data_IF_452095032791
#
_entry.id   IF_452095032791
#
_cell.length_a   1.000
_cell.length_b   1.000
_cell.length_c   1.000
_cell.angle_alpha   90.00
_cell.angle_beta   90.00
_cell.angle_gamma   90.00
#
_symmetry.space_group_name_H-M   'P 1'
#
loop_
_entity.id
_entity.type
_entity.pdbx_description
1 polymer ?
#
# COMPACT_ATOMS: atom_id res chain seq x y z
N UNK A 1 49.38 -15.22 13.81
CA UNK A 1 48.93 -15.74 12.61
C UNK A 1 47.21 -15.91 13.14
N UNK A 2 46.30 -15.35 13.20
CA UNK A 2 45.03 -15.86 13.25
C UNK A 2 44.29 -14.53 12.17
N UNK A 3 43.31 -15.78 10.80
CA UNK A 3 43.11 -15.65 10.01
C UNK A 3 41.96 -14.73 9.87
N UNK A 4 41.85 -13.39 9.21
CA UNK A 4 40.15 -12.85 8.86
C UNK A 4 39.62 -13.62 8.17
N UNK A 5 38.07 -13.61 8.90
CA UNK A 5 37.04 -13.94 8.67
C UNK A 5 36.35 -12.65 7.39
N UNK A 6 36.99 -11.90 6.57
CA UNK A 6 36.08 -11.59 5.42
C UNK A 6 34.99 -11.99 5.08
N UNK A 7 33.80 -12.37 5.60
CA UNK A 7 32.19 -12.50 5.12
C UNK A 7 31.78 -11.43 4.87
N UNK A 8 32.40 -10.60 3.16
CA UNK A 8 31.74 -9.65 2.70
C UNK A 8 30.75 -10.81 1.64
N UNK A 9 29.50 -10.55 2.27
CA UNK A 9 28.41 -11.06 0.65
C UNK A 9 28.71 -10.85 0.17
N UNK A 10 29.33 -11.60 -1.11
CA UNK A 10 29.37 -11.34 -2.91
C UNK A 10 28.22 -10.74 -2.98
N UNK A 11 27.79 -9.59 -3.51
CA UNK A 11 26.32 -9.21 -4.46
C UNK A 11 26.35 -10.18 -5.51
N UNK A 12 25.46 -11.18 -5.24
CA UNK A 12 24.75 -12.37 -6.01
C UNK A 12 25.35 -10.68 -7.27
N UNK A 13 25.86 -10.59 -8.78
CA UNK A 13 25.72 -10.29 -10.04
C UNK A 13 24.14 -10.89 -10.34
N UNK A 14 23.04 -9.23 -10.19
CA UNK A 14 21.81 -9.53 -10.80
C UNK A 14 21.73 -10.01 -11.87
N UNK A 15 20.98 -11.22 -11.96
CA UNK A 15 20.41 -11.38 -13.55
C UNK A 15 19.97 -10.73 -14.32
N UNK A 16 20.78 -10.44 -15.88
CA UNK A 16 20.61 -9.45 -16.75
C UNK A 16 19.10 -10.19 -17.18
N UNK A 17 17.98 -9.13 -17.38
CA UNK A 17 17.06 -9.66 -17.91
C UNK A 17 17.13 -9.34 -19.59
N UNK A 18 16.58 -10.54 -20.31
CA UNK A 18 16.97 -10.32 -21.89
C UNK A 18 15.86 -9.27 -22.75
N UNK A 19 14.88 -8.52 -22.10
CA UNK A 19 14.24 -7.74 -22.77
C UNK A 19 14.48 -6.21 -22.05
N UNK A 20 15.34 -5.87 -20.89
CA UNK A 20 15.19 -5.25 -20.38
C UNK A 20 15.42 -3.50 -21.11
N UNK A 21 15.77 -3.43 -22.40
CA UNK A 21 16.11 -1.85 -23.03
C UNK A 21 14.95 -1.72 -23.58
N UNK A 22 14.25 -3.12 -24.17
CA UNK A 22 13.61 -3.29 -25.38
C UNK A 22 11.49 -3.53 -25.20
N UNK A 23 11.71 -3.72 -23.83
CA UNK A 23 10.36 -4.99 -23.42
C UNK A 23 8.95 -3.57 -23.52
N UNK A 24 9.06 -2.43 -23.67
CA UNK A 24 8.07 -1.25 -24.53
C UNK A 24 7.76 -1.68 -25.69
N UNK A 25 8.22 -2.03 -26.60
CA UNK A 25 8.26 -2.51 -27.94
C UNK A 25 7.76 -3.60 -28.05
N UNK A 26 7.39 -4.58 -27.04
CA UNK A 26 6.73 -5.89 -26.27
C UNK A 26 5.49 -5.37 -25.93
N UNK A 27 5.41 -5.27 -25.45
CA UNK A 27 3.74 -4.61 -25.40
C UNK A 27 3.02 -4.31 -26.37
N UNK A 28 1.86 -4.98 -26.58
CA UNK A 28 0.64 -5.48 -27.80
C UNK A 28 -0.77 -4.45 -27.23
N UNK A 29 -1.01 -3.72 -27.74
CA UNK A 29 -2.35 -3.40 -27.51
C UNK A 29 -3.89 -4.70 -27.61
N UNK A 30 -4.05 -4.68 -26.79
CA UNK A 30 -4.94 -5.63 -26.39
C UNK A 30 -6.22 -5.94 -27.14
N UNK A 31 -7.23 -4.28 -27.51
CA UNK A 31 -8.28 -4.42 -28.32
C UNK A 31 -9.71 -3.88 -26.44
N UNK A 32 -9.29 -4.27 -25.64
CA UNK A 32 -9.76 -3.78 -24.60
C UNK A 32 -9.25 -3.10 -23.50
N UNK A 33 -8.60 -2.09 -23.66
CA UNK A 33 -8.53 -1.06 -22.83
C UNK A 33 -7.01 -1.17 -21.99
N UNK A 34 -6.36 -2.32 -22.90
CA UNK A 34 -4.95 -2.51 -21.68
C UNK A 34 -3.87 -2.70 -23.00
N UNK A 35 -2.59 -3.06 -22.88
CA UNK A 35 -1.21 -3.58 -23.17
C UNK A 35 -1.13 -5.07 -22.66
N UNK A 36 -1.07 -6.23 -23.50
CA UNK A 36 -0.44 -7.48 -23.22
C UNK A 36 1.05 -7.15 -23.49
N UNK A 37 1.93 -7.72 -21.78
CA UNK A 37 3.07 -7.45 -21.87
C UNK A 37 3.63 -9.33 -21.77
N UNK A 38 4.47 -9.94 -22.87
CA UNK A 38 4.72 -11.39 -22.52
C UNK A 38 6.00 -11.16 -23.28
N UNK A 39 6.88 -11.78 -22.30
CA UNK A 39 8.32 -11.88 -22.66
C UNK A 39 8.67 -13.18 -21.94
N UNK A 40 10.51 -13.41 -22.71
CA UNK A 40 11.12 -14.82 -22.21
C UNK A 40 11.37 -13.92 -20.40
N UNK A 41 11.23 -13.28 -20.13
CA UNK A 41 11.56 -12.52 -18.31
C UNK A 41 10.14 -12.61 -17.44
N UNK A 42 8.97 -12.65 -18.33
CA UNK A 42 7.59 -12.95 -17.53
C UNK A 42 7.21 -14.47 -17.53
N UNK A 43 7.97 -15.36 -17.71
CA UNK A 43 7.41 -16.99 -18.45
C UNK A 43 5.90 -16.69 -19.06
N UNK A 44 5.09 -17.69 -18.00
CA UNK A 44 4.04 -17.98 -18.61
C UNK A 44 2.78 -17.35 -17.55
N UNK A 45 3.23 -16.28 -16.86
CA UNK A 45 2.66 -15.38 -16.54
C UNK A 45 1.92 -14.28 -17.00
N UNK A 46 0.71 -13.81 -17.77
CA UNK A 46 0.43 -13.04 -18.17
C UNK A 46 0.61 -11.23 -17.57
N UNK A 47 0.80 -10.52 -18.33
CA UNK A 47 0.80 -8.90 -17.81
C UNK A 47 0.21 -8.33 -18.30
N UNK A 48 -0.65 -7.40 -17.97
CA UNK A 48 -1.48 -6.42 -18.08
C UNK A 48 -1.13 -5.10 -17.90
N UNK A 49 -0.77 -4.55 -18.81
CA UNK A 49 -0.64 -2.28 -18.23
C UNK A 49 -1.69 -1.55 -19.09
N UNK A 50 -2.34 -1.52 -17.87
CA UNK A 50 -3.49 -0.49 -18.27
C UNK A 50 -2.32 1.57 -18.51
N UNK A 51 -1.67 1.30 -19.39
CA UNK A 51 -1.14 2.92 -20.11
C UNK A 51 -1.57 3.35 -21.26
N UNK A 52 -1.76 4.43 -21.10
CA UNK A 52 -1.80 4.90 -22.59
C UNK A 52 -0.55 4.89 -23.17
N UNK A 53 -0.28 5.08 -24.70
CA UNK A 53 1.03 5.17 -25.59
C UNK A 53 2.06 5.96 -24.74
N UNK A 54 1.19 7.06 -24.19
CA UNK A 54 2.33 7.92 -23.69
C UNK A 54 3.09 7.57 -22.12
N UNK A 55 1.88 7.38 -21.10
CA UNK A 55 2.33 6.92 -20.14
C UNK A 55 3.30 5.19 -20.23
N UNK A 56 3.00 4.94 -20.91
CA UNK A 56 3.70 3.54 -21.71
C UNK A 56 5.35 3.94 -21.86
N UNK A 57 5.30 5.22 -22.88
CA UNK A 57 6.79 5.44 -23.07
C UNK A 57 7.58 6.25 -21.89
N UNK A 58 6.73 6.97 -20.89
CA UNK A 58 7.27 7.33 -20.05
C UNK A 58 7.62 7.21 -18.57
N UNK A 59 7.12 5.77 -18.65
CA UNK A 59 7.37 4.42 -17.90
C UNK A 59 9.33 4.77 -17.61
N UNK A 60 9.76 4.31 -16.19
CA UNK A 60 10.96 4.14 -15.79
C UNK A 60 11.41 2.91 -16.42
N UNK A 61 13.16 2.52 -16.85
CA UNK A 61 13.35 1.87 -17.44
C UNK A 61 13.19 0.74 -16.12
N UNK A 62 13.64 0.98 -14.94
CA UNK A 62 13.29 -0.16 -14.02
C UNK A 62 12.25 -0.79 -13.66
N UNK A 63 11.65 -0.25 -14.49
CA UNK A 63 9.96 -0.72 -14.06
C UNK A 63 9.76 -2.58 -14.54
N UNK A 64 10.34 -2.75 -15.90
CA UNK A 64 10.09 -3.64 -16.24
C UNK A 64 10.74 -4.49 -15.55
N UNK A 65 12.04 -4.74 -14.56
CA UNK A 65 12.68 -5.52 -13.51
C UNK A 65 11.24 -5.59 -12.44
N UNK A 66 10.74 -4.59 -12.17
CA UNK A 66 9.97 -4.80 -11.10
C UNK A 66 8.95 -5.94 -11.24
N UNK A 67 8.25 -5.62 -12.45
CA UNK A 67 7.52 -6.44 -13.44
C UNK A 67 7.50 -7.61 -13.06
N UNK A 68 8.76 -7.89 -13.93
CA UNK A 68 9.76 -9.31 -13.76
C UNK A 68 9.78 -10.16 -12.17
N UNK A 69 9.85 -9.20 -11.16
CA UNK A 69 9.99 -9.73 -9.95
C UNK A 69 8.29 -10.21 -9.65
N UNK A 70 7.46 -8.92 -9.66
CA UNK A 70 6.18 -9.77 -9.76
C UNK A 70 5.50 -11.23 -10.19
N UNK A 71 6.62 -11.15 -11.43
CA UNK A 71 5.83 -12.78 -12.02
C UNK A 71 6.42 -13.74 -11.39
N UNK A 72 7.44 -13.56 -10.43
CA UNK A 72 8.05 -14.91 -9.93
C UNK A 72 8.00 -15.25 -8.24
N UNK A 73 6.53 -14.65 -8.17
CA UNK A 73 5.94 -15.25 -6.61
C UNK A 73 5.48 -16.21 -7.09
N UNK A 74 5.89 -17.07 -6.24
CA UNK A 74 5.38 -18.72 -6.13
C UNK A 74 3.63 -18.41 -6.40
N UNK A 75 2.95 -19.11 -7.66
CA UNK A 75 1.35 -19.11 -7.90
C UNK A 75 1.14 -17.91 -8.14
N UNK A 76 1.44 -16.89 -8.91
CA UNK A 76 1.38 -15.75 -9.40
C UNK A 76 0.40 -16.38 -10.46
N UNK A 77 -0.43 -15.64 -10.85
CA UNK A 77 -0.96 -16.31 -12.13
C UNK A 77 -1.89 -14.98 -13.26
N UNK A 78 -1.48 -13.56 -12.77
CA UNK A 78 -1.75 -12.79 -13.12
C UNK A 78 -0.55 -11.49 -12.38
N UNK A 79 -0.01 -10.25 -13.33
CA UNK A 79 0.28 -9.16 -12.88
C UNK A 79 -0.28 -8.01 -13.76
N UNK A 80 -0.75 -6.69 -13.20
CA UNK A 80 -1.52 -5.84 -13.60
C UNK A 80 -0.66 -4.91 -12.90
N UNK A 81 -0.83 -3.62 -13.86
CA UNK A 81 0.38 -2.44 -13.92
C UNK A 81 -0.80 -1.37 -14.19
N UNK A 82 -1.30 -0.47 -12.94
CA UNK A 82 -2.22 0.86 -13.12
C UNK A 82 -1.50 1.86 -13.90
N UNK A 83 -2.15 2.84 -14.34
CA UNK A 83 -1.82 3.73 -14.97
C UNK A 83 -1.04 5.09 -13.88
N UNK A 84 -1.07 4.85 -12.85
CA UNK A 84 -0.03 5.46 -11.86
C UNK A 84 1.65 5.21 -11.43
N UNK A 85 1.20 3.87 -12.42
CA UNK A 85 2.96 2.98 -11.45
C UNK A 85 4.42 3.55 -11.67
N UNK A 86 4.95 3.86 -11.08
CA UNK A 86 6.65 4.44 -10.95
C UNK A 86 7.17 3.24 -9.89
N UNK A 87 8.14 3.36 -9.91
CA UNK A 87 9.58 2.82 -9.08
C UNK A 87 8.71 2.64 -7.39
N UNK A 88 8.72 0.90 -7.44
CA UNK A 88 8.35 1.25 -5.76
C UNK A 88 9.83 -0.33 -5.58
N UNK A 89 9.06 -1.10 -4.05
CA UNK A 89 10.17 -1.36 -2.93
C UNK A 89 10.33 -3.51 -3.57
N UNK A 90 10.75 -3.67 -4.93
CA UNK A 90 11.25 -4.58 -5.26
C UNK A 90 10.16 -5.08 -6.43
N UNK A 91 8.52 -4.84 -6.48
CA UNK A 91 7.63 -4.94 -7.27
C UNK A 91 7.41 -3.26 -7.23
N UNK A 92 6.85 -2.64 -8.47
CA UNK A 92 6.34 -1.46 -8.59
C UNK A 92 4.94 -0.84 -7.65
N UNK A 93 4.97 0.36 -7.55
CA UNK A 93 3.97 0.89 -6.86
C UNK A 93 2.90 0.63 -8.06
N UNK A 94 1.36 0.44 -8.03
CA UNK A 94 0.57 0.87 -8.91
C UNK A 94 1.04 -1.05 -9.44
N UNK A 95 1.05 -2.15 -8.54
CA UNK A 95 1.01 -3.25 -8.89
C UNK A 95 -0.33 -4.38 -8.43
N UNK A 96 -0.65 -4.97 -9.21
CA UNK A 96 -1.83 -5.53 -8.51
C UNK A 96 -1.44 -7.46 -8.80
N UNK A 97 -1.07 -8.29 -7.97
CA UNK A 97 -0.67 -9.76 -8.35
C UNK A 97 -1.89 -10.52 -7.74
N UNK A 98 -2.40 -11.40 -8.86
CA UNK A 98 -3.06 -12.53 -8.53
C UNK A 98 -2.21 -13.58 -8.43
N UNK A 99 -2.85 -14.15 -7.26
CA UNK A 99 -1.49 -15.61 -6.43
C UNK A 99 -2.78 -16.30 -6.46
N UNK A 100 -2.24 -17.87 -6.39
CA UNK A 100 -3.15 -19.14 -5.97
C UNK A 100 -3.32 -18.68 -4.62
N UNK A 101 -5.06 -19.03 -4.19
CA UNK A 101 -5.28 -18.88 -2.78
C UNK A 101 -4.44 -20.19 -1.66
N UNK A 102 -4.36 -21.30 -2.30
CA UNK A 102 -3.69 -22.35 -1.36
C UNK A 102 -1.82 -23.01 -1.59
N UNK A 103 -1.83 -22.29 -2.62
CA UNK A 103 -0.19 -22.63 -3.43
C UNK A 103 0.53 -21.77 -3.75
N UNK A 104 0.07 -20.43 -3.73
CA UNK A 104 0.68 -19.40 -3.91
C UNK A 104 1.29 -17.98 -2.75
N UNK A 105 2.22 -17.53 -2.88
CA UNK A 105 2.43 -16.51 -1.61
C UNK A 105 2.00 -15.10 -1.61
N UNK A 106 1.86 -14.57 -0.15
CA UNK A 106 1.68 -13.85 0.24
C UNK A 106 2.75 -12.70 0.19
N UNK A 107 2.36 -12.13 -1.20
CA UNK A 107 3.63 -11.22 -1.26
C UNK A 107 3.26 -9.74 -0.29
N UNK A 108 4.41 -9.29 0.15
CA UNK A 108 4.27 -8.15 1.05
C UNK A 108 4.54 -6.63 -0.11
N UNK A 109 5.71 -7.26 -1.06
CA UNK A 109 6.02 -6.10 -1.99
C UNK A 109 5.16 -5.30 -2.27
N UNK A 110 3.76 -5.95 -2.98
CA UNK A 110 2.75 -4.80 -3.34
C UNK A 110 1.72 -4.37 -2.71
N UNK A 111 2.04 -4.92 -1.06
CA UNK A 111 1.03 -4.47 -0.11
C UNK A 111 1.87 -3.06 0.41
N UNK A 112 2.80 -2.69 0.44
CA UNK A 112 3.63 -1.68 0.73
C UNK A 112 3.80 -1.89 2.40
N UNK A 113 4.73 -0.45 2.81
CA UNK A 113 5.21 -0.73 4.03
C UNK A 113 3.98 -0.05 5.17
N UNK A 114 3.36 0.97 4.36
CA UNK A 114 2.35 1.47 5.20
C UNK A 114 0.71 0.86 4.75
N UNK A 115 0.74 -0.04 5.42
CA UNK A 115 -0.23 -1.07 5.41
C UNK A 115 -1.71 -0.69 5.72
N UNK A 116 -2.93 -0.37 5.12
CA UNK A 116 -3.89 -0.30 5.15
C UNK A 116 -3.79 1.60 4.81
N UNK A 117 -2.82 2.29 3.80
CA UNK A 117 -2.51 3.38 3.93
C UNK A 117 -4.42 3.85 2.87
N UNK A 118 -5.30 4.96 2.83
CA UNK A 118 -6.08 4.56 1.94
C UNK A 118 -7.00 6.46 1.98
N UNK A 119 -7.91 6.31 1.62
CA UNK A 119 -8.43 7.29 1.38
C UNK A 119 -10.09 7.33 2.13
N UNK A 120 -10.13 8.89 2.74
CA UNK A 120 -11.84 8.81 3.36
C UNK A 120 -12.65 9.89 2.60
N UNK A 121 -13.43 9.82 1.75
CA UNK A 121 -14.45 11.35 1.32
C UNK A 121 -15.69 11.05 2.19
N UNK A 122 -15.72 12.70 2.75
CA UNK A 122 -16.45 12.64 3.23
C UNK A 122 -17.36 13.79 3.17
N UNK A 123 -18.95 13.94 2.85
CA UNK A 123 -20.14 15.02 2.31
C UNK A 123 -20.60 15.67 3.51
N UNK A 124 -20.32 16.85 3.45
CA UNK A 124 -21.58 17.78 4.01
C UNK A 124 -22.56 18.23 3.44
N UNK A 125 -24.17 18.53 3.75
CA UNK A 125 -25.03 19.35 2.99
C UNK A 125 -24.91 20.94 3.22
N UNK A 126 -23.60 21.14 3.28
CA UNK A 126 -23.28 22.67 3.01
C UNK A 126 -23.42 23.07 1.35
N UNK A 127 -24.21 23.53 0.65
CA UNK A 127 -24.25 24.14 -0.60
C UNK A 127 -23.10 24.94 -1.25
N UNK A 128 -22.74 24.25 -2.01
CA UNK A 128 -21.48 24.84 -3.09
C UNK A 128 -20.88 26.09 -3.14
N UNK A 129 -21.94 27.03 -3.10
CA UNK A 129 -22.12 28.32 -3.44
C UNK A 129 -21.46 29.32 -2.28
N UNK A 130 -22.53 28.25 -0.90
CA UNK A 130 -22.20 29.07 0.39
C UNK A 130 -20.79 28.39 1.31
N UNK A 131 -19.77 27.76 0.29
CA UNK A 131 -18.03 27.58 0.59
C UNK A 131 -17.42 28.82 0.11
N UNK A 132 -17.50 30.06 0.73
CA UNK A 132 -16.51 30.59 0.04
C UNK A 132 -15.21 30.52 0.76
N UNK A 133 -14.37 31.78 -0.04
CA UNK A 133 -12.38 31.42 0.63
C UNK A 133 -12.45 30.90 1.51
N UNK A 134 -13.07 32.14 2.61
CA UNK A 134 -13.10 32.80 3.69
C UNK A 134 -13.60 31.38 4.81
N UNK A 135 -14.86 30.53 4.39
CA UNK A 135 -15.36 29.57 5.38
C UNK A 135 -14.33 28.78 4.79
N UNK A 136 -13.97 28.39 3.74
CA UNK A 136 -12.70 27.27 2.81
C UNK A 136 -11.66 27.24 4.10
N UNK A 137 -10.88 28.28 4.37
CA UNK A 137 -10.31 28.68 5.08
C UNK A 137 -10.43 28.68 6.17
N UNK A 138 -11.18 28.91 7.53
CA UNK A 138 -11.86 28.74 8.30
C UNK A 138 -12.00 27.37 8.63
N UNK A 139 -12.81 26.62 7.58
CA UNK A 139 -13.04 25.39 7.32
C UNK A 139 -11.34 24.07 7.65
N UNK A 140 -10.65 24.68 7.03
CA UNK A 140 -8.89 24.49 7.04
C UNK A 140 -8.37 24.34 8.43
N UNK A 141 -8.45 25.66 8.72
CA UNK A 141 -8.05 25.61 10.47
C UNK A 141 -8.36 25.33 11.26
N UNK A 142 -9.41 25.21 11.51
CA UNK A 142 -10.49 24.40 12.63
C UNK A 142 -9.98 22.60 12.29
N UNK A 143 -9.54 22.61 11.14
CA UNK A 143 -9.39 20.80 10.92
C UNK A 143 -7.87 20.58 11.31
N UNK A 144 -7.03 21.77 10.67
CA UNK A 144 -5.71 21.96 11.46
C UNK A 144 -5.06 21.89 13.18
N UNK A 145 -6.00 23.13 13.21
CA UNK A 145 -6.23 22.88 14.59
C UNK A 145 -6.48 21.79 16.09
N UNK A 146 -7.61 20.49 15.22
CA UNK A 146 -8.09 19.50 16.11
C UNK A 146 -7.27 17.97 15.32
N UNK A 147 -6.90 18.03 13.81
CA UNK A 147 -6.15 16.99 13.62
C UNK A 147 -4.24 16.80 14.01
N UNK A 148 -3.92 15.88 14.24
CA UNK A 148 -2.36 16.01 14.49
C UNK A 148 -2.17 15.68 13.17
N UNK A 149 -0.98 16.86 13.02
CA UNK A 149 -0.16 16.41 11.64
C UNK A 149 1.46 16.09 11.53
N UNK A 150 1.83 15.34 10.91
CA UNK A 150 2.76 15.38 10.53
C UNK A 150 4.30 14.37 11.67
N UNK A 151 5.52 13.50 11.04
CA UNK A 151 5.96 12.47 11.94
C UNK A 151 6.28 12.51 13.28
N UNK A 152 5.50 11.65 13.97
CA UNK A 152 5.48 11.30 15.16
C UNK A 152 4.00 12.12 15.72
N UNK A 153 3.57 12.33 15.38
CA UNK A 153 2.06 13.53 15.96
C UNK A 153 1.29 12.52 16.63
N UNK A 154 0.28 13.33 17.46
CA UNK A 154 -0.15 12.87 18.57
C UNK A 154 -1.36 13.01 18.82
N UNK A 155 -2.51 12.17 18.69
CA UNK A 155 -4.07 12.81 18.24
C UNK A 155 -4.18 13.54 20.07
N UNK A 156 -5.10 14.72 19.63
CA UNK A 156 -5.47 15.42 21.05
C UNK A 156 -6.42 14.60 20.94
N UNK A 157 -7.36 13.89 20.67
CA UNK A 157 -8.20 13.31 21.43
C UNK A 157 -8.26 11.71 21.68
N UNK A 158 -7.26 10.86 21.45
CA UNK A 158 -6.62 9.60 21.64
C UNK A 158 -5.49 9.84 22.70
N UNK A 159 -4.86 10.92 22.31
CA UNK A 159 -3.48 11.01 23.27
C UNK A 159 -2.33 9.84 22.91
N UNK A 160 -1.79 9.08 24.10
CA UNK A 160 -1.44 7.87 24.53
C UNK A 160 -2.49 6.70 24.59
N UNK A 161 -2.04 5.93 23.87
CA UNK A 161 -3.15 4.54 24.40
C UNK A 161 -2.55 3.48 25.38
N UNK A 162 -3.55 2.79 26.27
CA UNK A 162 -2.68 1.67 26.68
C UNK A 162 -2.66 0.07 25.53
N UNK A 163 -1.73 -0.62 26.17
CA UNK A 163 -1.35 -1.38 25.24
C UNK A 163 -2.76 -2.21 25.12
N UNK A 164 -3.73 -2.23 26.41
CA UNK A 164 -5.21 -3.33 26.38
C UNK A 164 -5.65 -2.51 24.72
N UNK A 165 -5.94 -0.84 25.17
CA UNK A 165 -6.70 -0.45 24.44
C UNK A 165 -6.16 -0.27 23.16
N UNK A 166 -5.00 -0.23 22.40
CA UNK A 166 -4.58 -0.45 21.31
C UNK A 166 -4.64 -2.06 20.71
N UNK A 167 -4.99 -3.09 21.69
CA UNK A 167 -5.40 -4.46 21.22
C UNK A 167 -6.68 -4.33 20.48
N UNK A 168 -7.77 -3.60 21.36
CA UNK A 168 -9.03 -3.65 21.08
C UNK A 168 -9.24 -2.83 19.79
N UNK A 169 -8.38 -1.74 19.57
CA UNK A 169 -8.52 -0.78 18.40
C UNK A 169 -8.06 -1.62 17.23
N UNK A 170 -7.26 -2.62 17.21
CA UNK A 170 -6.15 -3.59 16.07
C UNK A 170 -7.23 -4.48 15.58
N UNK A 171 -7.77 -5.36 16.91
CA UNK A 171 -8.58 -6.56 17.03
C UNK A 171 -10.00 -5.71 16.20
N UNK A 172 -10.98 -4.92 16.49
CA UNK A 172 -12.17 -4.63 16.61
C UNK A 172 -12.15 -3.53 15.00
N UNK A 173 -11.05 -2.79 15.17
CA UNK A 173 -10.76 -2.28 14.12
C UNK A 173 -12.28 -0.71 14.35
N UNK A 174 -12.41 -0.22 13.15
CA UNK A 174 -13.50 0.49 13.67
C UNK A 174 -14.96 0.39 13.74
N UNK A 175 -15.48 -0.89 13.54
CA UNK A 175 -16.53 -1.61 15.04
C UNK A 175 -16.35 -0.87 16.52
N UNK A 176 -14.63 -1.67 16.85
CA UNK A 176 -14.57 -0.93 18.56
C UNK A 176 -14.70 0.27 18.31
N UNK A 177 -14.35 0.97 17.86
CA UNK A 177 -14.04 2.52 17.90
C UNK A 177 -15.36 3.06 18.19
N UNK A 178 -16.44 2.84 16.97
CA UNK A 178 -17.54 3.72 16.72
C UNK A 178 -18.35 2.85 18.14
N UNK A 179 -18.07 1.74 18.55
CA UNK A 179 -18.96 1.54 19.90
C UNK A 179 -18.45 2.27 21.28
N UNK A 180 -16.66 2.42 20.87
CA UNK A 180 -16.23 2.88 22.54
C UNK A 180 -16.72 4.61 22.53
N UNK A 181 -16.41 5.31 21.29
CA UNK A 181 -16.17 6.11 20.89
C UNK A 181 -16.72 7.29 20.57
N UNK A 182 -18.10 6.30 19.81
CA UNK A 182 -18.65 6.78 18.63
C UNK A 182 -18.79 7.15 17.90
N UNK A 183 -19.64 7.62 16.83
CA UNK A 183 -19.26 8.26 15.30
C UNK A 183 -20.34 9.16 14.98
N UNK A 184 -19.83 10.25 14.17
CA UNK A 184 -20.44 11.04 13.70
C UNK A 184 -20.55 11.19 12.58
N UNK A 185 -20.24 9.68 11.31
CA UNK A 185 -20.10 9.77 10.11
C UNK A 185 -20.92 8.39 10.03
N UNK A 186 -21.36 8.30 8.84
CA UNK A 186 -22.17 7.08 8.18
C UNK A 186 -21.04 5.79 8.13
N UNK A 187 -21.00 5.21 8.26
CA UNK A 187 -19.64 3.98 7.94
C UNK A 187 -19.81 2.98 7.23
N UNK A 188 -21.39 2.99 6.14
CA UNK A 188 -22.11 2.05 5.63
C UNK A 188 -21.57 1.77 4.07
N UNK A 189 -20.58 3.13 3.88
CA UNK A 189 -19.63 3.40 2.45
C UNK A 189 -18.37 2.89 2.78
N UNK A 190 -18.20 2.23 4.02
CA UNK A 190 -16.54 1.88 4.34
C UNK A 190 -16.17 0.50 3.44
N UNK A 191 -15.20 0.14 3.05
CA UNK A 191 -14.78 -0.94 1.91
C UNK A 191 -14.67 -2.12 3.21
N UNK A 192 -14.26 -1.90 4.45
CA UNK A 192 -14.03 -2.63 5.78
C UNK A 192 -14.81 -2.14 7.19
N UNK A 193 -15.12 -3.00 8.04
CA UNK A 193 -15.01 -2.46 9.48
C UNK A 193 -14.56 -2.65 10.25
N UNK A 194 -13.40 -4.03 9.86
CA UNK A 194 -12.93 -5.20 10.72
C UNK A 194 -11.86 -6.14 9.92
N UNK A 195 -10.81 -6.51 10.13
CA UNK A 195 -10.75 -7.85 10.03
C UNK A 195 -10.61 -9.14 11.20
N UNK A 196 -11.53 -9.25 10.82
CA UNK A 196 -11.78 -10.61 11.87
C UNK A 196 -10.05 -11.60 12.27
N UNK A 197 -10.04 -11.89 13.36
CA UNK A 197 -8.68 -12.65 13.67
C UNK A 197 -9.00 -13.49 14.51
N UNK A 198 -8.51 -14.79 14.86
CA UNK A 198 -9.00 -15.75 16.04
C UNK A 198 -8.88 -15.36 17.27
N UNK A 199 -9.62 -15.42 18.39
CA UNK A 199 -9.60 -14.87 19.77
C UNK A 199 -8.34 -15.32 20.22
N UNK A 200 -7.37 -16.25 20.16
CA UNK A 200 -6.30 -16.21 21.02
C UNK A 200 -5.06 -15.43 20.06
N UNK A 201 -5.28 -14.52 19.04
CA UNK A 201 -4.66 -14.10 18.08
C UNK A 201 -3.90 -12.85 18.78
N UNK A 202 -2.50 -12.77 18.67
CA UNK A 202 -2.00 -11.49 19.43
C UNK A 202 -1.50 -10.56 18.93
N UNK A 203 -1.23 -9.23 19.22
CA UNK A 203 0.05 -8.69 18.24
C UNK A 203 1.11 -8.98 18.38
N UNK A 204 1.87 -8.61 17.70
CA UNK A 204 3.71 -9.36 17.62
C UNK A 204 4.54 -8.21 18.06
N UNK A 205 4.23 -8.35 20.08
CA UNK A 205 5.09 -7.08 20.33
C UNK A 205 6.25 -6.80 20.53
N UNK A 206 7.27 -6.07 20.22
CA UNK A 206 8.96 -6.25 20.15
C UNK A 206 9.14 -7.28 19.18
N UNK A 207 8.21 -7.74 18.17
CA UNK A 207 8.24 -8.41 16.56
C UNK A 207 9.25 -6.93 15.78
N UNK A 208 9.47 -7.80 14.29
CA UNK A 208 10.27 -6.64 13.38
C UNK A 208 9.82 -5.66 13.05
N UNK A 209 8.44 -5.94 12.91
CA UNK A 209 7.37 -4.77 12.37
C UNK A 209 6.72 -3.70 13.83
N UNK A 210 7.38 -3.66 14.97
CA UNK A 210 7.40 -2.79 16.35
C UNK A 210 6.04 -2.15 16.22
N UNK A 211 5.08 -2.75 16.32
CA UNK A 211 3.55 -3.14 16.45
C UNK A 211 3.54 -1.66 17.43
N UNK A 212 4.64 -1.46 18.66
CA UNK A 212 4.74 -0.48 19.73
C UNK A 212 4.84 1.46 19.17
N UNK A 213 5.40 1.13 18.29
CA UNK A 213 5.25 2.79 17.46
C UNK A 213 3.68 2.95 17.54
N UNK A 214 2.98 2.19 17.31
CA UNK A 214 1.15 3.10 16.83
C UNK A 214 1.09 3.50 18.55
N UNK A 215 1.06 3.34 19.58
CA UNK A 215 0.46 3.12 20.49
C UNK A 215 0.38 5.00 21.06
N UNK A 216 1.00 6.00 20.11
CA UNK A 216 1.57 7.46 20.54
C UNK A 216 0.69 7.96 19.53
N UNK A 217 0.60 7.19 18.25
CA UNK A 217 0.32 7.60 16.53
C UNK A 217 -1.30 7.56 16.58
N UNK A 218 -2.29 6.56 16.98
CA UNK A 218 -3.27 6.29 16.58
C UNK A 218 -4.26 7.96 16.40
N UNK A 219 -4.67 8.38 15.77
CA UNK A 219 -5.63 9.49 14.89
C UNK A 219 -4.75 10.49 14.83
N UNK A 220 -3.63 10.61 14.16
CA UNK A 220 -3.23 11.69 13.69
C UNK A 220 -2.57 11.01 11.96
N UNK A 221 -2.27 12.34 11.05
CA UNK A 221 -2.55 12.44 9.49
C UNK A 221 -0.75 12.37 9.80
N UNK A 222 0.46 11.14 9.77
CA UNK A 222 1.86 10.97 9.76
C UNK A 222 2.57 11.52 11.16
#
# INVERSE_FOLDING_TARGET
>A
MIKGQADAKALKVAKTLKNADNWKHLARWNGEGYYELKTEDTADVPVRLFLTPTLLQQTEDILYRQIVNATRFPGTRLVVITPDTHYGYGVPVGCVLITDGDSGAVAMGPVGYDVGCGMMSARSEVAADAATMEKKLEFNTAVMERVAFGAGGKSQRLGSVSKQEFNNLVRGGAEYYVEKYGATFDRSRAERHRIPVDDDWQIPWGGKGRPERGLDQLGSLG
#
